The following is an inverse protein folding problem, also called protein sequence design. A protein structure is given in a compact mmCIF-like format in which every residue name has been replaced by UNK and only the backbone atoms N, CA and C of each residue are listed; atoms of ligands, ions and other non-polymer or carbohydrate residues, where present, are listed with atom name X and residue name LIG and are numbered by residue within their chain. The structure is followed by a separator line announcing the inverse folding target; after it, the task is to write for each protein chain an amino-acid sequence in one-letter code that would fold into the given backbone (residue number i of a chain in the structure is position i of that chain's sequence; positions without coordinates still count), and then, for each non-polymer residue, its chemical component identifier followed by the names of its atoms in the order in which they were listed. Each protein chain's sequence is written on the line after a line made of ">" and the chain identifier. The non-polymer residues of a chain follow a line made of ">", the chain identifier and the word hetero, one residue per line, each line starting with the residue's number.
data_IF_821898660097
#
_entry.id   IF_821898660097
#
_cell.length_a   1.000
_cell.length_b   1.000
_cell.length_c   1.000
_cell.angle_alpha   90.00
_cell.angle_beta   90.00
_cell.angle_gamma   90.00
#
_symmetry.space_group_name_H-M   'P 1'
#
loop_
_entity.id
_entity.type
_entity.pdbx_description
1 polymer ?
#
# COMPACT_ATOMS: atom_id res chain seq x y z
N UNK A 1 -17.22 -13.11 9.15
CA UNK A 1 -17.59 -11.71 8.36
C UNK A 1 -16.50 -10.97 8.89
N UNK A 2 -15.45 -11.77 8.96
CA UNK A 2 -14.13 -10.74 9.92
C UNK A 2 -13.40 -9.55 8.55
N UNK A 3 -14.18 -8.52 9.13
CA UNK A 3 -13.64 -6.97 8.88
C UNK A 3 -11.87 -6.69 9.52
N UNK A 4 -11.10 -6.86 8.47
CA UNK A 4 -10.29 -5.80 8.04
C UNK A 4 -9.33 -5.88 6.85
N UNK A 5 -9.78 -5.27 5.81
CA UNK A 5 -9.15 -5.00 4.50
C UNK A 5 -8.13 -3.86 5.09
N UNK A 6 -6.93 -4.55 5.02
CA UNK A 6 -5.13 -3.82 5.79
C UNK A 6 -5.38 -3.04 4.91
N UNK A 7 -6.03 -1.86 4.28
CA UNK A 7 -6.23 -0.38 3.39
C UNK A 7 -5.82 0.81 4.92
N UNK A 8 -4.83 1.44 4.36
CA UNK A 8 -4.14 2.31 5.10
C UNK A 8 -3.77 3.07 4.10
N UNK A 9 -4.21 5.04 4.00
CA UNK A 9 -4.04 5.83 3.56
C UNK A 9 -3.17 7.14 4.46
N UNK A 10 -2.38 7.21 4.40
CA UNK A 10 -1.36 8.09 6.18
C UNK A 10 -0.19 9.17 5.84
N UNK A 11 0.03 9.75 5.89
CA UNK A 11 1.31 10.52 5.63
C UNK A 11 2.80 10.09 5.95
N UNK A 12 2.68 9.40 7.76
CA UNK A 12 3.42 8.25 8.39
C UNK A 12 4.27 7.53 7.78
N UNK A 13 5.59 7.54 7.58
CA UNK A 13 6.74 6.10 7.11
C UNK A 13 6.00 5.31 7.82
N UNK A 14 6.45 3.70 7.30
CA UNK A 14 5.98 2.65 7.73
C UNK A 14 6.93 1.46 7.33
N UNK A 15 7.39 0.45 8.06
CA UNK A 15 8.01 -0.52 8.03
C UNK A 15 7.30 -1.20 6.74
N UNK A 16 8.14 -1.78 5.79
CA UNK A 16 7.74 -2.54 4.70
C UNK A 16 7.99 -3.86 5.45
N UNK A 17 8.40 -4.59 6.13
CA UNK A 17 9.03 -5.75 6.97
C UNK A 17 7.81 -5.93 7.90
N UNK A 18 7.49 -5.00 8.41
CA UNK A 18 6.08 -5.04 9.55
C UNK A 18 4.99 -5.24 9.14
N UNK A 19 4.72 -4.57 7.46
CA UNK A 19 3.37 -5.07 6.78
C UNK A 19 3.26 -6.11 6.62
N UNK A 20 4.36 -7.05 5.94
CA UNK A 20 4.54 -8.24 5.08
C UNK A 20 4.23 -9.17 6.43
N UNK A 21 5.48 -9.11 7.39
CA UNK A 21 5.21 -10.15 8.29
C UNK A 21 3.80 -9.86 9.18
N UNK A 22 3.43 -9.05 9.29
CA UNK A 22 1.85 -9.14 9.76
C UNK A 22 0.81 -9.96 8.61
N UNK A 23 1.08 -10.04 7.51
CA UNK A 23 -0.16 -10.95 6.71
C UNK A 23 0.55 -12.61 6.88
N UNK A 24 1.57 -12.98 7.02
CA UNK A 24 2.11 -14.41 7.30
C UNK A 24 1.94 -14.84 9.08
N UNK A 25 2.13 -13.92 9.68
CA UNK A 25 2.16 -13.96 10.96
C UNK A 25 1.23 -15.07 11.62
N UNK A 26 1.17 -16.50 12.30
CA UNK A 26 0.25 -17.50 12.79
C UNK A 26 -0.42 -17.69 12.00
N UNK A 27 -0.96 -17.58 10.28
CA UNK A 27 -1.56 -18.36 9.79
C UNK A 27 -0.84 -18.90 8.20
N UNK A 28 -1.11 -20.15 9.30
CA UNK A 28 -0.47 -21.39 8.19
C UNK A 28 -0.63 -22.11 6.78
N UNK A 29 -2.33 -21.61 6.69
CA UNK A 29 -2.80 -21.25 4.97
C UNK A 29 -1.97 -20.59 4.36
N UNK A 30 -1.36 -19.51 4.78
CA UNK A 30 -0.39 -18.78 3.48
C UNK A 30 0.88 -19.54 3.40
N UNK A 31 1.04 -20.02 1.90
CA UNK A 31 2.06 -20.68 1.66
C UNK A 31 2.88 -19.46 1.12
N UNK A 32 2.20 -18.42 0.33
CA UNK A 32 3.05 -17.31 -0.04
C UNK A 32 3.11 -15.97 -0.11
N UNK A 33 3.74 -14.80 -0.36
CA UNK A 33 3.33 -13.30 -0.05
C UNK A 33 4.04 -12.76 -1.46
N UNK A 34 3.19 -12.21 -2.42
CA UNK A 34 3.91 -11.14 -3.71
C UNK A 34 3.45 -10.04 -2.39
N UNK A 35 4.60 -9.04 -2.85
CA UNK A 35 4.46 -7.68 -2.72
C UNK A 35 4.81 -6.40 -3.42
N UNK A 36 4.82 -5.87 -3.80
CA UNK A 36 4.64 -4.23 -4.76
C UNK A 36 5.06 -3.17 -3.72
N UNK A 37 6.34 -2.76 -3.61
CA UNK A 37 6.40 -1.18 -2.87
C UNK A 37 7.01 -0.23 -3.86
N UNK A 38 6.51 0.87 -4.12
CA UNK A 38 6.86 2.19 -4.88
C UNK A 38 7.88 2.37 -3.82
N UNK A 39 8.32 3.65 -4.70
CA UNK A 39 9.43 4.52 -3.84
C UNK A 39 9.58 5.83 -4.95
N UNK A 40 9.46 6.49 -4.40
CA UNK A 40 9.67 8.00 -5.17
C UNK A 40 10.82 8.21 -5.83
N UNK A 41 10.94 8.03 -6.99
CA UNK A 41 12.52 8.62 -8.15
C UNK A 41 13.46 9.74 -7.95
N UNK A 42 14.23 9.93 -7.80
CA UNK A 42 15.03 11.27 -7.51
C UNK A 42 15.03 12.39 -9.05
N UNK A 43 14.12 11.27 -10.15
CA UNK A 43 14.22 12.31 -11.72
C UNK A 43 12.45 12.29 -12.35
N UNK A 44 12.17 13.16 -12.82
CA UNK A 44 10.64 13.10 -12.99
C UNK A 44 10.81 13.88 -14.55
N UNK A 45 10.65 13.62 -15.44
CA UNK A 45 10.77 14.49 -16.93
C UNK A 45 12.24 15.37 -17.10
N UNK A 46 13.47 14.53 -16.65
CA UNK A 46 14.66 15.29 -16.94
C UNK A 46 14.88 15.85 -15.58
N UNK A 47 14.18 16.20 -14.81
CA UNK A 47 14.12 16.94 -14.16
C UNK A 47 14.12 16.24 -12.58
N UNK A 48 15.40 16.69 -11.76
CA UNK A 48 15.63 16.81 -10.38
C UNK A 48 14.58 17.02 -10.01
N UNK A 49 14.50 15.51 -8.40
CA UNK A 49 12.90 15.72 -7.46
C UNK A 49 13.83 15.52 -6.34
N UNK A 50 14.08 16.68 -5.89
CA UNK A 50 14.11 16.83 -4.23
C UNK A 50 13.14 16.28 -3.02
N UNK A 51 11.53 16.49 -3.69
CA UNK A 51 10.35 16.77 -2.67
C UNK A 51 9.48 15.88 -3.91
N UNK A 52 8.51 15.52 -3.31
CA UNK A 52 7.32 15.43 -3.59
C UNK A 52 5.95 15.32 -3.14
N UNK A 53 5.00 16.19 -3.17
CA UNK A 53 3.65 16.47 -2.34
C UNK A 53 2.73 15.50 -3.26
N UNK A 54 2.17 14.91 -2.43
CA UNK A 54 1.02 13.88 -3.16
C UNK A 54 -0.28 13.99 -2.06
N UNK A 55 -1.25 14.80 -2.96
CA UNK A 55 -2.63 14.90 -2.37
C UNK A 55 -3.37 13.87 -1.89
N UNK A 56 -4.90 13.71 -1.37
CA UNK A 56 -5.78 12.74 -1.52
C UNK A 56 -6.89 13.22 -1.16
N UNK A 57 -8.17 12.98 -1.95
CA UNK A 57 -9.54 13.14 -1.74
C UNK A 57 -10.13 12.29 -0.57
N UNK A 58 -9.93 12.54 0.72
CA UNK A 58 -10.32 11.38 2.11
C UNK A 58 -11.31 11.19 1.79
N UNK A 59 -11.85 9.79 1.84
CA UNK A 59 -12.60 8.88 1.87
C UNK A 59 -12.90 8.75 0.62
N UNK A 60 -12.39 9.47 -0.35
CA UNK A 60 -12.42 8.83 -1.88
C UNK A 60 -11.49 7.62 -2.48
N UNK A 61 -10.46 7.93 -1.70
CA UNK A 61 -9.21 7.16 -2.33
C UNK A 61 -9.19 6.19 -1.67
N UNK A 62 -10.02 5.67 -0.15
CA UNK A 62 -9.93 4.62 0.48
C UNK A 62 -11.01 3.75 -0.28
N UNK A 63 -12.02 4.27 -0.86
CA UNK A 63 -12.72 3.47 -1.54
C UNK A 63 -12.35 2.91 -2.66
N UNK A 64 -12.06 4.10 -3.73
CA UNK A 64 -11.15 3.14 -4.81
C UNK A 64 -10.36 2.12 -4.49
N UNK A 65 -9.49 2.59 -3.58
CA UNK A 65 -8.49 1.15 -2.96
C UNK A 65 -9.39 -0.42 -2.20
N UNK A 66 -10.72 -0.28 -1.52
CA UNK A 66 -11.64 -0.66 -1.70
C UNK A 66 -12.20 -1.81 -2.86
N UNK A 67 -12.50 -0.82 -3.76
CA UNK A 67 -13.26 -1.25 -5.05
C UNK A 67 -11.97 -2.23 -5.53
N UNK A 68 -10.90 -1.74 -5.48
CA UNK A 68 -9.61 -2.66 -6.45
C UNK A 68 -9.68 -4.14 -5.79
N UNK A 69 -9.36 -3.83 -4.13
CA UNK A 69 -9.43 -5.23 -3.13
C UNK A 69 -10.47 -5.64 -3.37
N UNK A 70 -11.65 -5.52 -3.50
CA UNK A 70 -12.80 -6.41 -4.20
C UNK A 70 -12.88 -7.17 -5.29
N UNK A 71 -12.32 -6.22 -6.25
CA UNK A 71 -12.32 -6.90 -7.56
C UNK A 71 -11.15 -7.96 -7.89
N UNK A 72 -9.78 -7.78 -6.67
CA UNK A 72 -8.98 -8.75 -6.42
C UNK A 72 -9.18 -10.02 -5.69
N UNK A 73 -10.22 -9.72 -5.10
CA UNK A 73 -10.96 -11.15 -4.64
C UNK A 73 -11.95 -11.80 -5.16
N UNK A 74 -12.37 -11.01 -6.31
CA UNK A 74 -13.49 -11.77 -7.10
C UNK A 74 -12.50 -11.98 -8.12
N UNK A 75 -11.60 -11.94 -8.73
CA UNK A 75 -10.79 -12.81 -9.57
C UNK A 75 -9.79 -14.05 -9.36
N UNK A 76 -9.17 -13.75 -7.83
CA UNK A 76 -8.18 -14.66 -7.15
C UNK A 76 -8.60 -14.96 -5.46
N UNK A 77 -8.32 -16.27 -5.69
CA UNK A 77 -8.63 -16.63 -4.01
C UNK A 77 -7.51 -16.39 -2.84
N UNK A 78 -7.39 -15.12 -2.95
CA UNK A 78 -6.93 -14.67 -1.63
C UNK A 78 -6.45 -14.93 -0.43
N UNK A 79 -5.91 -15.19 0.39
CA UNK A 79 -6.36 -15.53 1.80
C UNK A 79 -6.06 -13.84 2.76
N UNK A 80 -5.61 -13.58 2.08
CA UNK A 80 -5.20 -11.24 2.58
C UNK A 80 -4.58 -10.59 2.19
N UNK A 81 -5.24 -9.26 2.26
CA UNK A 81 -4.25 -8.12 1.45
C UNK A 81 -4.12 -7.20 2.41
N UNK A 82 -3.10 -6.62 1.73
CA UNK A 82 -2.91 -5.23 2.73
C UNK A 82 -2.26 -4.31 1.31
N UNK A 83 -2.94 -2.54 1.87
CA UNK A 83 -2.51 -1.34 1.28
C UNK A 83 -2.27 -0.62 1.76
N UNK A 84 -1.07 -0.28 1.85
CA UNK A 84 -0.66 0.85 2.81
C UNK A 84 -0.14 2.14 1.75
N UNK A 85 -0.64 3.33 1.72
CA UNK A 85 -0.48 4.30 0.27
C UNK A 85 -0.50 5.50 1.31
N UNK A 86 0.90 6.37 1.41
CA UNK A 86 1.61 7.75 1.59
C UNK A 86 1.30 8.57 1.25
N UNK A 87 0.86 9.94 2.06
CA UNK A 87 0.33 11.06 1.49
C UNK A 87 1.14 12.01 1.71
N UNK A 88 1.15 12.88 1.48
CA UNK A 88 1.66 14.59 2.11
C UNK A 88 3.37 14.64 1.43
N UNK A 89 3.97 15.23 2.22
CA UNK A 89 5.40 15.19 1.64
C UNK A 89 6.56 13.94 1.73
N UNK A 90 6.95 13.83 0.39
CA UNK A 90 7.80 12.47 0.80
C UNK A 90 9.01 13.19 -0.21
N UNK A 91 10.40 12.10 0.30
CA UNK A 91 11.71 12.32 -0.46
C UNK A 91 11.75 11.00 -1.47
N UNK A 92 12.95 11.26 -2.23
CA UNK A 92 13.52 10.38 -3.11
C UNK A 92 14.18 8.90 -2.21
N UNK A 93 13.37 7.53 -2.25
CA UNK A 93 13.36 6.78 -1.90
C UNK A 93 12.57 6.41 -0.70
N UNK A 94 11.54 7.75 -0.69
CA UNK A 94 10.65 6.86 0.23
C UNK A 94 9.60 6.17 -0.24
N UNK A 95 8.92 4.94 0.43
CA UNK A 95 7.54 4.33 -0.13
C UNK A 95 6.56 4.85 0.24
#
# INVERSE_FOLDING_TARGET
>A
MSSQSGIRVQTEAFDVADVIAGRGAGNPAIGAIASFIGLVRDVNDGAPVTTMTLEHYPGMTEKALQTIVADAHGRWDLIDVAVVHRVGELRPADP
#
